data_IF_400734606948
#
_entry.id   IF_400734606948
#
_cell.length_a   1.000
_cell.length_b   1.000
_cell.length_c   1.000
_cell.angle_alpha   90.00
_cell.angle_beta   90.00
_cell.angle_gamma   90.00
#
_symmetry.space_group_name_H-M   'P 1'
#
loop_
_entity.id
_entity.type
_entity.pdbx_description
1 polymer ?
#
# COMPACT_ATOMS: atom_id res chain seq x y z
N UNK A 1 -1.82 21.12 6.01
CA UNK A 1 -0.90 21.04 4.41
C UNK A 1 0.23 20.49 4.37
N UNK A 2 1.41 21.06 4.80
CA UNK A 2 2.46 20.92 4.05
C UNK A 2 3.09 19.46 4.92
N UNK A 3 3.02 19.76 6.59
CA UNK A 3 2.87 18.53 7.55
C UNK A 3 2.53 16.87 6.42
N UNK A 4 1.35 17.39 6.46
CA UNK A 4 0.29 16.07 5.86
C UNK A 4 1.22 15.57 4.08
N UNK A 5 1.40 16.42 3.33
CA UNK A 5 1.98 16.00 2.21
C UNK A 5 3.66 15.34 2.23
N UNK A 6 4.55 15.73 3.39
CA UNK A 6 5.70 15.56 3.70
C UNK A 6 5.15 13.57 4.34
N UNK A 7 4.35 13.88 4.91
CA UNK A 7 4.25 12.48 5.92
C UNK A 7 3.88 11.54 4.66
N UNK A 8 2.32 11.10 3.90
CA UNK A 8 2.58 10.92 2.19
C UNK A 8 3.92 10.37 1.77
N UNK A 9 4.48 11.49 1.73
CA UNK A 9 5.98 10.76 0.69
C UNK A 9 6.64 10.02 1.41
N UNK A 10 6.69 10.01 2.86
CA UNK A 10 7.22 9.12 3.32
C UNK A 10 7.01 7.92 3.60
N UNK A 11 5.76 7.83 4.68
CA UNK A 11 4.52 6.75 4.32
C UNK A 11 4.82 6.26 3.14
N UNK A 12 4.41 6.03 1.54
CA UNK A 12 4.51 6.15 0.42
C UNK A 12 5.63 5.47 0.24
N UNK A 13 6.85 6.08 0.49
CA UNK A 13 8.24 5.71 0.12
C UNK A 13 8.52 4.43 0.78
N UNK A 14 8.29 4.07 1.98
CA UNK A 14 8.43 3.01 3.19
C UNK A 14 8.06 1.87 2.43
N UNK A 15 6.43 2.21 2.01
CA UNK A 15 5.46 1.62 1.67
C UNK A 15 6.38 0.60 0.62
N UNK A 16 6.32 1.48 -0.37
CA UNK A 16 6.99 0.90 -1.81
C UNK A 16 8.05 -0.06 -1.52
N UNK A 17 8.84 0.84 -0.81
CA UNK A 17 10.30 0.51 -0.05
C UNK A 17 10.47 -1.38 -0.15
N UNK A 18 9.67 -1.05 0.79
CA UNK A 18 9.90 -2.42 1.41
C UNK A 18 8.49 -3.73 0.55
N UNK A 19 7.54 -3.17 0.38
CA UNK A 19 7.08 -4.23 -0.27
C UNK A 19 7.58 -4.31 -2.01
N UNK A 20 8.01 -3.49 -2.54
CA UNK A 20 8.63 -4.05 -4.26
C UNK A 20 10.32 -5.19 -3.25
N UNK A 21 10.66 -4.17 -2.28
CA UNK A 21 12.04 -5.37 -1.90
C UNK A 21 11.76 -6.41 -1.43
N UNK A 22 10.54 -6.60 -0.88
CA UNK A 22 10.59 -8.20 -0.43
C UNK A 22 9.75 -8.71 -1.69
N UNK A 23 9.21 -8.33 -2.55
CA UNK A 23 9.15 -9.26 -3.61
C UNK A 23 10.00 -9.32 -4.75
N UNK A 24 11.21 -8.30 -4.88
CA UNK A 24 12.32 -8.53 -5.50
C UNK A 24 13.20 -9.56 -5.24
N UNK A 25 13.08 -9.76 -3.40
CA UNK A 25 14.09 -11.06 -3.00
C UNK A 25 13.30 -11.95 -2.85
N UNK A 26 11.99 -12.05 -3.23
CA UNK A 26 11.37 -13.36 -3.44
C UNK A 26 11.67 -14.12 -4.92
N UNK A 27 11.65 -13.19 -5.98
CA UNK A 27 12.00 -13.60 -6.96
C UNK A 27 13.72 -13.64 -7.60
N UNK A 28 14.07 -13.36 -6.86
CA UNK A 28 15.71 -13.91 -6.39
C UNK A 28 15.91 -15.14 -6.36
N UNK A 29 15.54 -15.30 -4.56
CA UNK A 29 15.83 -16.37 -3.91
C UNK A 29 14.68 -16.97 -3.18
N UNK A 30 13.61 -17.78 -3.69
CA UNK A 30 12.37 -18.40 -2.85
C UNK A 30 12.89 -18.75 -1.59
N UNK A 31 14.22 -19.35 -0.92
CA UNK A 31 14.56 -19.87 0.14
C UNK A 31 14.59 -18.67 1.15
N UNK A 32 14.60 -17.38 0.47
CA UNK A 32 15.16 -16.43 1.88
C UNK A 32 13.95 -15.75 2.14
N UNK A 33 12.61 -15.53 1.19
CA UNK A 33 11.86 -15.02 1.58
C UNK A 33 10.28 -16.03 0.78
N UNK A 34 9.66 -16.49 1.73
CA UNK A 34 8.39 -17.28 1.09
C UNK A 34 7.52 -16.43 0.50
N UNK A 35 6.70 -16.96 -0.28
CA UNK A 35 5.23 -16.20 -0.92
C UNK A 35 4.22 -16.02 0.60
N UNK A 36 4.59 -16.08 1.57
CA UNK A 36 3.64 -15.92 3.03
C UNK A 36 4.39 -14.71 3.48
N UNK A 37 6.20 -15.12 3.27
CA UNK A 37 6.62 -13.97 3.89
C UNK A 37 6.79 -13.03 3.64
N UNK A 38 6.48 -12.40 2.34
CA UNK A 38 6.34 -10.68 0.83
C UNK A 38 4.60 -10.70 1.54
N UNK A 39 3.89 -11.44 1.86
CA UNK A 39 2.13 -10.81 1.51
C UNK A 39 2.17 -10.16 3.27
N UNK A 40 3.10 -11.30 3.94
CA UNK A 40 2.84 -10.50 5.76
C UNK A 40 3.66 -9.42 5.88
N UNK A 41 4.89 -9.20 5.38
CA UNK A 41 5.49 -7.92 5.29
C UNK A 41 4.97 -6.88 5.12
N UNK A 42 4.38 -7.09 3.57
CA UNK A 42 3.10 -6.14 2.69
C UNK A 42 2.01 -5.49 3.79
N UNK A 43 1.78 -6.38 4.39
CA UNK A 43 0.31 -6.14 5.48
C UNK A 43 1.02 -5.54 6.69
N UNK A 44 2.03 -5.60 7.06
CA UNK A 44 2.48 -4.99 8.54
C UNK A 44 3.16 -4.25 7.91
N UNK A 45 3.64 -3.78 7.12
CA UNK A 45 4.32 -2.17 6.84
C UNK A 45 3.05 -1.43 6.48
N UNK A 46 2.03 -1.77 5.83
CA UNK A 46 0.87 -1.14 6.20
C UNK A 46 0.51 -0.44 7.51
N UNK A 47 -0.20 -1.87 8.34
CA UNK A 47 -0.16 -1.74 9.78
C UNK A 47 0.80 -0.43 10.18
N UNK A 48 2.21 -0.94 10.51
CA UNK A 48 3.11 0.40 11.01
C UNK A 48 2.83 1.49 10.00
N UNK A 49 2.58 1.81 9.12
CA UNK A 49 2.97 2.91 8.61
C UNK A 49 1.25 3.93 8.70
N UNK A 50 0.24 3.21 9.04
CA UNK A 50 -0.80 3.67 9.82
C UNK A 50 -0.66 4.16 11.12
N UNK A 51 -0.38 3.59 12.23
CA UNK A 51 -0.36 3.57 13.33
C UNK A 51 1.09 5.12 13.54
N UNK A 52 1.96 4.88 12.33
CA UNK A 52 2.74 5.59 12.50
C UNK A 52 2.75 7.65 12.37
N UNK A 53 1.66 7.33 10.86
CA UNK A 53 1.76 8.80 10.14
C UNK A 53 0.01 9.19 10.22
N UNK A 54 -1.02 7.63 10.65
CA UNK A 54 -2.04 8.04 10.35
C UNK A 54 -2.94 9.54 11.38
N UNK A 55 -2.02 9.83 12.44
CA UNK A 55 -2.58 10.45 13.30
C UNK A 55 -1.54 12.27 12.51
N UNK A 56 -1.22 12.07 11.41
CA UNK A 56 -0.35 13.41 10.92
C UNK A 56 -1.35 13.27 9.22
N UNK A 57 -1.32 13.08 8.38
CA UNK A 57 -1.91 12.62 7.20
C UNK A 57 -3.02 11.90 7.36
N UNK A 58 -3.47 10.97 8.14
CA UNK A 58 -4.25 9.69 7.46
C UNK A 58 -3.95 8.59 7.08
N UNK A 59 -2.46 8.71 6.72
CA UNK A 59 -2.07 7.23 5.98
C UNK A 59 -2.99 6.87 5.07
N UNK A 60 -2.75 7.67 4.08
CA UNK A 60 -3.51 7.45 2.62
C UNK A 60 -2.86 6.56 1.68
N UNK A 61 -1.44 6.71 1.65
CA UNK A 61 -0.30 5.92 0.86
C UNK A 61 -0.65 5.73 -0.35
N UNK A 62 -1.62 6.04 -1.00
CA UNK A 62 -2.39 5.26 -1.83
C UNK A 62 -3.04 6.47 -3.02
N UNK A 63 -3.26 6.65 -4.13
CA UNK A 63 -4.37 7.10 -4.77
C UNK A 63 -5.70 7.13 -4.73
N UNK A 64 -6.02 5.72 -4.84
CA UNK A 64 -7.19 5.05 -4.90
C UNK A 64 -7.87 5.07 -3.14
N UNK A 65 -6.78 4.94 -2.03
CA UNK A 65 -7.52 5.61 -0.94
C UNK A 65 -7.92 6.86 -0.91
N UNK A 66 -7.28 7.88 -1.16
CA UNK A 66 -7.09 9.34 -1.37
C UNK A 66 -8.42 9.49 -2.31
N UNK A 67 -8.71 9.00 -3.00
CA UNK A 67 -10.04 8.72 -4.29
C UNK A 67 -11.13 8.99 -2.96
N UNK A 68 -11.03 7.69 -2.65
CA UNK A 68 -12.88 7.10 -1.78
C UNK A 68 -12.47 7.72 -1.05
N UNK A 69 -12.05 8.37 -0.15
CA UNK A 69 -12.02 9.22 1.40
C UNK A 69 -12.97 10.18 0.54
N UNK A 70 -12.26 11.46 -0.35
CA UNK A 70 -12.67 12.26 -0.61
C UNK A 70 -14.53 12.00 -1.65
N UNK A 71 -14.50 10.53 -2.02
CA UNK A 71 -15.69 10.55 -2.80
C UNK A 71 -16.83 10.83 -1.76
N UNK A 72 -16.18 9.68 -0.37
CA UNK A 72 -17.54 9.47 0.80
C UNK A 72 -17.36 10.90 1.57
N UNK A 73 -16.99 12.02 1.01
CA UNK A 73 -16.54 13.53 1.66
C UNK A 73 -15.76 13.03 3.06
N UNK A 74 -15.43 12.08 3.45
CA UNK A 74 -14.10 12.26 4.69
C UNK A 74 -12.62 12.65 3.90
N UNK A 75 -12.47 13.30 2.81
CA UNK A 75 -11.46 13.89 2.47
C UNK A 75 -11.56 15.38 1.79
N UNK A 76 -11.35 16.83 1.59
CA UNK A 76 -11.38 17.20 0.71
C UNK A 76 -10.58 17.42 -0.27
N UNK A 77 -11.48 17.53 -1.64
CA UNK A 77 -11.17 17.45 -3.21
C UNK A 77 -9.57 17.94 -3.27
N UNK A 78 -9.65 19.38 -2.83
CA UNK A 78 -8.22 20.19 -2.75
C UNK A 78 -7.19 19.85 -2.57
N UNK A 79 -7.23 18.82 -1.75
CA UNK A 79 -6.09 18.29 -1.44
C UNK A 79 -5.69 16.98 -1.83
N UNK A 80 -6.88 16.27 -2.46
CA UNK A 80 -6.27 15.36 -3.55
C UNK A 80 -5.49 15.39 -4.57
N UNK A 81 -4.91 16.30 -5.37
CA UNK A 81 -3.76 16.25 -6.04
C UNK A 81 -2.57 16.46 -5.09
N UNK A 82 -2.51 17.18 -4.44
CA UNK A 82 -1.27 16.88 -3.46
C UNK A 82 -1.25 16.16 -2.86
N UNK A 83 -2.04 15.10 -2.54
CA UNK A 83 -1.71 13.87 -1.89
C UNK A 83 -1.24 12.61 -2.47
N UNK A 84 -1.73 12.74 -3.74
CA UNK A 84 -1.67 12.36 -5.24
C UNK A 84 0.02 12.45 -5.30
N UNK A 85 0.11 13.76 -5.43
CA UNK A 85 1.81 13.94 -5.91
C UNK A 85 2.81 13.56 -4.91
N UNK A 86 2.57 13.67 -3.77
CA UNK A 86 3.53 12.98 -2.38
C UNK A 86 2.89 11.28 -2.87
N UNK A 87 1.85 10.99 -3.05
CA UNK A 87 2.62 9.21 -2.95
C UNK A 87 3.06 9.01 -4.34
N UNK A 88 3.10 9.48 -5.63
CA UNK A 88 3.65 9.44 -6.57
C UNK A 88 5.38 9.32 -6.48
N UNK A 89 5.77 10.96 -5.92
CA UNK A 89 6.91 11.29 -5.35
C UNK A 89 7.46 10.22 -4.46
N UNK A 90 6.81 9.67 -3.57
CA UNK A 90 7.38 8.32 -2.73
C UNK A 90 7.75 7.38 -3.04
N UNK A 91 7.00 7.24 -3.97
CA UNK A 91 6.82 5.43 -5.28
C UNK A 91 7.87 5.59 -5.45
N UNK A 92 7.61 6.76 -6.71
CA UNK A 92 9.49 6.97 -7.59
C UNK A 92 10.99 7.10 -7.06
N UNK A 93 10.82 7.77 -5.85
CA UNK A 93 11.66 7.44 -4.45
C UNK A 93 11.82 6.04 -4.07
N UNK A 94 11.37 5.82 -3.52
CA UNK A 94 11.78 4.27 -3.09
C UNK A 94 12.11 3.29 -4.68
N UNK A 95 11.39 3.55 -5.55
CA UNK A 95 11.95 2.65 -6.78
C UNK A 95 13.35 3.22 -7.42
N UNK A 96 13.76 3.91 -7.00
CA UNK A 96 15.31 4.50 -7.05
C UNK A 96 15.83 3.85 -6.20
N UNK A 97 15.83 4.19 -5.17
CA UNK A 97 16.65 3.49 -3.97
C UNK A 97 16.63 2.19 -4.15
N UNK A 98 15.51 1.56 -4.06
CA UNK A 98 15.22 0.28 -4.34
C UNK A 98 16.43 -0.16 -5.18
N UNK A 99 16.26 0.05 -6.43
CA UNK A 99 17.50 -0.25 -7.72
C UNK A 99 18.71 -0.34 -7.31
N UNK A 100 18.87 0.77 -6.82
CA UNK A 100 20.33 1.30 -6.39
C UNK A 100 21.07 0.36 -5.20
N UNK A 101 20.15 -0.17 -4.04
CA UNK A 101 20.23 -1.32 -3.13
C UNK A 101 20.94 -2.71 -3.38
N UNK A 102 19.82 -3.12 -4.28
CA UNK A 102 19.29 -4.36 -4.31
C UNK A 102 20.45 -4.49 -5.95
N UNK A 103 21.45 -3.52 -6.52
CA UNK A 103 22.18 -3.98 -7.52
C UNK A 103 23.29 -5.12 -7.85
N UNK A 104 23.02 -6.42 -8.63
CA UNK A 104 22.39 -6.17 -9.97
C UNK A 104 20.77 -6.62 -9.73
N UNK A 105 20.10 -6.15 -9.71
CA UNK A 105 18.34 -6.27 -10.11
C UNK A 105 17.91 -7.17 -10.94
N UNK A 106 17.59 -8.10 -10.98
CA UNK A 106 16.56 -8.60 -12.22
C UNK A 106 15.24 -8.88 -12.17
N UNK A 107 14.52 -8.65 -10.73
CA UNK A 107 13.20 -8.43 -10.86
C UNK A 107 12.84 -7.33 -10.04
N UNK A 108 12.29 -6.37 -10.31
CA UNK A 108 11.90 -5.06 -9.29
C UNK A 108 10.76 -5.08 -8.51
N UNK A 109 9.94 -6.89 -8.28
CA UNK A 109 9.19 -6.63 -7.52
C UNK A 109 7.58 -6.47 -8.31
N UNK A 110 7.59 -6.07 -9.13
CA UNK A 110 6.20 -5.92 -10.08
C UNK A 110 5.29 -6.66 -10.45
N UNK A 111 4.07 -6.64 -9.89
CA UNK A 111 3.33 -7.18 -10.06
C UNK A 111 2.91 -7.64 -11.73
N UNK A 112 3.22 -8.67 -12.19
CA UNK A 112 3.34 -9.77 -13.32
C UNK A 112 2.34 -10.06 -13.55
N UNK A 113 0.93 -9.95 -14.30
CA UNK A 113 -0.11 -10.57 -14.14
C UNK A 113 0.35 -12.15 -14.97
N UNK A 114 0.14 -13.07 -14.51
CA UNK A 114 0.33 -14.49 -15.20
C UNK A 114 -0.98 -15.23 -15.68
N UNK A 115 -1.04 -15.39 -16.90
CA UNK A 115 -2.07 -15.28 -17.96
C UNK A 115 -2.47 -14.37 -18.70
N UNK A 116 -4.21 -14.68 -19.50
CA UNK A 116 -5.19 -14.04 -19.58
C UNK A 116 -5.32 -12.58 -18.86
N UNK A 117 -5.05 -11.11 -19.51
CA UNK A 117 -5.29 -10.11 -18.76
C UNK A 117 -6.53 -9.61 -18.12
N UNK A 118 -7.72 -10.27 -18.37
CA UNK A 118 -8.85 -10.74 -18.00
C UNK A 118 -9.15 -11.01 -16.56
N UNK A 119 -8.49 -12.18 -16.39
CA UNK A 119 -8.55 -12.62 -15.12
C UNK A 119 -7.66 -11.74 -14.07
N UNK A 120 -6.36 -11.57 -14.35
CA UNK A 120 -5.57 -10.51 -13.89
C UNK A 120 -6.11 -9.03 -13.26
N UNK A 121 -6.97 -8.63 -14.26
CA UNK A 121 -8.55 -7.73 -14.05
C UNK A 121 -9.51 -8.25 -12.97
N UNK A 122 -10.05 -9.08 -13.16
CA UNK A 122 -11.06 -9.68 -12.45
C UNK A 122 -10.64 -10.02 -10.50
N UNK A 123 -9.02 -10.46 -11.08
CA UNK A 123 -8.43 -10.58 -9.22
C UNK A 123 -8.10 -9.20 -8.68
N UNK A 124 -7.47 -8.44 -9.39
CA UNK A 124 -7.43 -7.05 -8.77
C UNK A 124 -8.27 -5.91 -8.48
N UNK A 125 -9.74 -6.31 -9.28
CA UNK A 125 -11.04 -5.50 -8.46
C UNK A 125 -11.37 -6.00 -7.55
N UNK A 126 -11.25 -7.86 -7.43
CA UNK A 126 -12.12 -8.56 -6.30
C UNK A 126 -11.02 -7.64 -4.80
N UNK A 127 -9.61 -7.96 -5.37
CA UNK A 127 -9.09 -7.65 -4.32
C UNK A 127 -8.66 -6.35 -3.52
N UNK A 128 -8.93 -5.51 -4.73
CA UNK A 128 -9.02 -3.77 -4.82
C UNK A 128 -9.98 -3.55 -3.68
N UNK A 129 -11.09 -4.13 -4.24
CA UNK A 129 -12.77 -4.11 -3.80
C UNK A 129 -12.80 -4.19 -1.95
N UNK A 130 -12.13 -5.67 -1.50
CA UNK A 130 -12.13 -6.13 -0.49
C UNK A 130 -11.03 -5.56 0.50
N UNK A 131 -9.78 -4.78 -0.13
CA UNK A 131 -9.30 -3.44 0.43
C UNK A 131 -10.07 -2.34 1.30
N UNK A 132 -9.91 -2.02 -0.34
CA UNK A 132 -11.11 -0.48 0.09
C UNK A 132 -12.67 -0.65 0.69
N UNK A 133 -13.01 -2.02 0.99
CA UNK A 133 -14.22 -1.99 1.65
C UNK A 133 -13.90 -1.95 3.29
N UNK A 134 -12.96 -3.11 3.70
CA UNK A 134 -12.32 -3.01 5.15
C UNK A 134 -11.70 -1.45 5.54
N UNK A 135 -11.23 -0.92 4.55
CA UNK A 135 -10.36 0.40 4.69
C UNK A 135 -11.46 1.59 5.11
N UNK A 136 -12.37 1.33 3.79
CA UNK A 136 -13.43 2.57 4.34
C UNK A 136 -14.52 2.14 5.74
N UNK A 137 -14.84 0.93 5.89
CA UNK A 137 -15.66 0.45 7.15
C UNK A 137 -15.02 0.99 8.34
N UNK A 138 -13.54 0.55 8.63
CA UNK A 138 -13.13 1.11 9.91
C UNK A 138 -12.54 2.38 9.86
N UNK A 139 -11.75 3.07 8.56
CA UNK A 139 -12.06 4.43 8.79
C UNK A 139 -12.96 5.71 9.17
N UNK A 140 -14.22 5.21 8.58
CA UNK A 140 -15.38 5.94 8.39
C UNK A 140 -16.37 5.79 9.12
N UNK A 141 -16.49 4.32 9.99
CA UNK A 141 -18.01 4.48 11.02
C UNK A 141 -17.26 4.80 12.25
N UNK A 142 -17.72 5.54 13.09
CA UNK A 142 -17.68 5.83 14.41
C UNK A 142 -17.59 4.92 15.18
N UNK A 143 -18.31 3.98 15.01
CA UNK A 143 -18.71 2.34 15.49
C UNK A 143 -17.82 1.22 15.56
N UNK A 144 -16.85 1.87 14.38
CA UNK A 144 -15.76 0.59 14.90
C UNK A 144 -14.46 1.27 15.71
N UNK A 145 -13.53 -0.11 16.03
CA UNK A 145 -12.72 0.34 17.28
C UNK A 145 -11.50 0.92 16.25
N UNK A 146 -11.44 2.41 16.66
CA UNK A 146 -10.15 3.19 16.24
C UNK A 146 -9.29 3.02 16.03
N UNK A 147 -8.45 2.54 17.20
CA UNK A 147 -7.56 2.19 17.85
C UNK A 147 -7.03 0.82 16.85
N UNK A 148 -7.80 -0.23 16.34
CA UNK A 148 -7.41 -1.36 15.97
C UNK A 148 -7.92 -1.09 14.15
N UNK A 149 -7.44 0.30 13.99
CA UNK A 149 -8.19 0.53 12.20
C UNK A 149 -6.86 0.26 11.61
N UNK A 150 -5.19 0.31 12.31
CA UNK A 150 -4.20 0.03 11.62
C UNK A 150 -3.91 -1.85 11.45
N UNK A 151 -4.10 -2.10 12.08
CA UNK A 151 -3.78 -3.51 12.51
C UNK A 151 -5.25 -3.97 11.25
N UNK A 152 -6.64 -3.74 11.37
CA UNK A 152 -7.28 -4.24 10.40
C UNK A 152 -6.91 -4.11 8.84
N UNK A 153 -6.67 -2.69 8.49
CA UNK A 153 -6.30 -2.33 7.38
C UNK A 153 -5.10 -3.32 6.65
N UNK A 154 -3.76 -3.14 7.38
CA UNK A 154 -3.19 -4.00 7.29
C UNK A 154 -3.32 -5.51 6.90
N UNK A 155 -4.15 -6.00 7.75
CA UNK A 155 -4.46 -7.21 7.77
C UNK A 155 -5.41 -7.89 6.71
N UNK A 156 -5.99 -6.76 6.43
CA UNK A 156 -6.55 -7.21 5.12
C UNK A 156 -5.70 -7.17 3.81
N UNK A 157 -4.95 -6.63 3.66
CA UNK A 157 -4.03 -6.17 2.34
C UNK A 157 -2.93 -7.36 2.55
N UNK A 158 -2.39 -7.82 3.98
CA UNK A 158 -1.73 -9.53 4.22
C UNK A 158 -3.10 -10.52 3.26
N UNK A 159 -3.96 -10.66 3.61
CA UNK A 159 -4.91 -11.67 2.98
C UNK A 159 -4.90 -11.57 1.83
N UNK A 160 -5.79 -10.37 1.50
CA UNK A 160 -5.27 -10.11 0.05
C UNK A 160 -4.41 -10.31 -1.47
N UNK A 161 -3.34 -10.03 -0.77
CA UNK A 161 -2.22 -10.21 -1.19
C UNK A 161 -1.78 -11.67 -1.22
N UNK A 162 -1.89 -12.82 0.32
CA UNK A 162 -1.94 -14.24 -0.18
C UNK A 162 -3.06 -14.51 -0.86
N UNK A 163 -3.79 -14.38 -1.13
CA UNK A 163 -5.10 -15.23 -2.16
C UNK A 163 -4.53 -14.42 -3.92
N UNK A 164 -4.21 -13.42 -4.19
CA UNK A 164 -3.72 -12.77 -4.95
C UNK A 164 -2.62 -13.41 -6.14
N UNK A 165 -1.38 -14.07 -4.99
CA UNK A 165 -0.42 -15.00 -5.57
C UNK A 165 0.69 -13.72 -5.72
#
# INVERSE_FOLDING_TARGET
CVRQVISEVVATFLLVFVTCGAASIYGEDMKRISQLGQSVVGGLIVTVMIYATGHISGAHMNPAVTLSFAFFRHFPWIQVPFYWAAQFTGAMCAAFVLRAVLYPIEVLGTTTPTGPHWHALVIEIVVTFNMMFVTCAVATDSRAVGELAGLAVGSAVCITSIFAG
#
